data_IF_595746694322
#
_entry.id   IF_595746694322
#
_cell.length_a   1.000
_cell.length_b   1.000
_cell.length_c   1.000
_cell.angle_alpha   90.00
_cell.angle_beta   90.00
_cell.angle_gamma   90.00
#
_symmetry.space_group_name_H-M   'P 1'
#
loop_
_entity.id
_entity.type
_entity.pdbx_description
1 polymer ?
#
# COMPACT_ATOMS: atom_id res chain seq x y z
N UNK A 1 0.02 5.77 -8.30
CA UNK A 1 1.26 4.95 -8.10
C UNK A 1 2.59 5.88 -7.12
N UNK A 2 2.78 5.31 -6.59
CA UNK A 2 4.28 5.47 -5.75
C UNK A 2 5.61 5.72 -6.95
N UNK A 3 5.94 6.68 -6.37
CA UNK A 3 7.11 6.80 -6.82
C UNK A 3 8.46 5.96 -6.63
N UNK A 4 9.09 5.45 -7.86
CA UNK A 4 10.27 4.47 -8.38
C UNK A 4 11.52 4.55 -6.77
N UNK A 5 11.69 5.74 -6.20
CA UNK A 5 12.39 6.60 -5.80
C UNK A 5 12.09 6.45 -4.05
N UNK A 6 11.05 6.12 -3.75
CA UNK A 6 10.21 5.72 -2.60
C UNK A 6 10.07 4.50 -2.04
N UNK A 7 9.72 3.57 -3.03
CA UNK A 7 9.95 2.22 -2.49
C UNK A 7 10.88 1.65 -3.53
N UNK A 8 11.85 0.27 -3.26
CA UNK A 8 12.56 -0.43 -4.24
C UNK A 8 11.58 -0.94 -5.40
N UNK A 9 12.11 -1.46 -6.63
CA UNK A 9 11.19 -2.26 -7.32
C UNK A 9 11.22 -3.90 -6.65
N UNK A 10 9.79 -4.27 -6.57
CA UNK A 10 9.35 -5.42 -5.64
C UNK A 10 9.40 -5.61 -4.31
N UNK A 11 9.20 -4.45 -3.91
CA UNK A 11 9.33 -3.92 -2.38
C UNK A 11 7.86 -4.63 -1.97
N UNK A 12 7.42 -5.47 -0.64
CA UNK A 12 6.25 -5.91 -0.42
C UNK A 12 5.01 -4.79 -0.82
N UNK A 13 5.63 -3.94 0.42
CA UNK A 13 4.84 -2.77 0.35
C UNK A 13 4.67 -2.23 -0.73
N UNK A 14 5.30 -1.87 -2.09
CA UNK A 14 4.92 -1.56 -3.50
C UNK A 14 4.30 -2.54 -3.69
N UNK A 15 3.89 -4.10 -3.72
CA UNK A 15 2.67 -4.57 -4.53
C UNK A 15 1.91 -4.22 -3.70
N UNK A 16 1.71 -4.35 -2.54
CA UNK A 16 0.73 -4.05 -1.35
C UNK A 16 -0.53 -2.94 -2.47
N UNK A 17 0.40 -1.74 -2.32
CA UNK A 17 -0.03 -0.36 -2.81
C UNK A 17 -0.56 -0.48 -4.08
N UNK A 18 0.46 -1.11 -5.02
CA UNK A 18 -0.09 -1.06 -6.46
C UNK A 18 -1.27 -2.00 -7.10
N UNK A 19 -1.55 -3.27 -5.89
CA UNK A 19 -2.84 -3.87 -5.87
C UNK A 19 -4.21 -3.35 -5.04
N UNK A 20 -4.03 -2.33 -4.28
CA UNK A 20 -4.97 -1.41 -4.19
C UNK A 20 -5.23 -0.02 -4.86
N UNK A 21 -4.24 0.07 -5.87
CA UNK A 21 -4.24 1.70 -6.61
C UNK A 21 -4.79 0.46 -7.76
N UNK A 22 -4.92 -0.49 -7.93
CA UNK A 22 -5.79 -0.85 -9.37
C UNK A 22 -7.27 -0.80 -8.93
N UNK A 23 -7.60 -2.08 -8.04
CA UNK A 23 -9.28 -1.57 -7.47
C UNK A 23 -9.64 0.04 -7.52
N UNK A 24 -8.75 0.89 -7.47
CA UNK A 24 -9.03 2.60 -7.08
C UNK A 24 -9.06 3.23 -8.35
N UNK A 25 -8.48 2.12 -9.44
CA UNK A 25 -8.42 2.63 -10.85
C UNK A 25 -9.91 2.63 -11.86
N UNK A 26 -9.74 0.85 -10.90
CA UNK A 26 -11.43 0.44 -11.59
C UNK A 26 -12.45 0.86 -11.23
N UNK A 27 -12.23 1.35 -10.08
CA UNK A 27 -13.85 2.32 -9.30
C UNK A 27 -13.57 3.81 -9.64
N UNK A 28 -12.89 3.80 -10.91
CA UNK A 28 -13.27 5.16 -11.76
C UNK A 28 -12.62 6.09 -10.69
N UNK A 29 -11.66 5.87 -10.06
CA UNK A 29 -10.61 6.80 -9.35
C UNK A 29 -11.53 8.16 -8.01
N UNK A 30 -12.32 7.54 -7.71
CA UNK A 30 -13.19 7.94 -6.64
C UNK A 30 -12.63 9.06 -5.61
N UNK A 31 -13.20 10.09 -5.22
CA UNK A 31 -12.56 11.14 -4.59
C UNK A 31 -12.66 10.13 -3.18
N UNK A 32 -10.63 10.73 -2.06
CA UNK A 32 -11.19 10.25 -0.70
C UNK A 32 -11.94 10.69 0.09
N UNK A 33 -12.68 11.90 -0.33
CA UNK A 33 -13.90 12.01 0.63
C UNK A 33 -15.19 10.76 0.15
N UNK A 34 -15.36 10.48 -1.00
CA UNK A 34 -16.61 9.74 -0.91
C UNK A 34 -16.12 8.25 -0.59
N UNK A 35 -14.49 7.86 -0.33
CA UNK A 35 -14.73 6.45 0.50
C UNK A 35 -15.07 6.58 1.84
N UNK A 36 -14.55 7.51 2.19
CA UNK A 36 -14.89 7.83 4.01
C UNK A 36 -16.13 7.96 3.73
N UNK A 37 -17.18 9.02 3.21
CA UNK A 37 -18.23 8.84 3.31
C UNK A 37 -18.76 7.54 3.17
N UNK A 38 -18.85 6.77 2.02
CA UNK A 38 -18.73 5.55 2.32
C UNK A 38 -18.67 4.55 3.54
N UNK A 39 -17.34 4.25 3.83
CA UNK A 39 -17.29 3.47 5.05
C UNK A 39 -17.68 4.05 5.68
N UNK A 40 -17.74 5.36 6.37
CA UNK A 40 -18.69 6.05 7.54
C UNK A 40 -20.10 5.41 7.50
N UNK A 41 -20.92 5.24 6.35
CA UNK A 41 -22.18 5.05 5.62
C UNK A 41 -22.58 3.56 5.99
N UNK A 42 -21.82 2.25 5.93
CA UNK A 42 -22.34 1.29 5.90
C UNK A 42 -21.78 0.80 7.37
N UNK A 43 -22.86 0.06 8.05
CA UNK A 43 -22.80 -0.24 9.07
C UNK A 43 -22.28 -1.71 9.57
N UNK A 44 -21.33 -1.97 8.16
CA UNK A 44 -20.17 -3.23 8.22
C UNK A 44 -18.87 -2.82 8.98
N UNK A 45 -18.58 -1.31 9.10
CA UNK A 45 -17.46 -0.47 9.62
C UNK A 45 -17.94 -0.05 10.71
N UNK A 46 -19.17 0.07 11.67
CA UNK A 46 -19.13 0.49 12.42
C UNK A 46 -18.17 0.63 13.83
N UNK A 47 -17.41 -0.43 13.61
CA UNK A 47 -16.84 -0.22 15.07
C UNK A 47 -15.08 0.51 14.76
N UNK A 48 -15.07 1.14 13.37
CA UNK A 48 -13.98 2.04 13.18
C UNK A 48 -13.84 3.24 12.14
N UNK A 49 -13.82 4.13 12.15
CA UNK A 49 -13.46 5.19 11.18
C UNK A 49 -12.23 5.57 10.60
N UNK A 50 -11.98 4.86 8.96
CA UNK A 50 -11.16 5.68 8.35
C UNK A 50 -11.03 6.96 7.89
N UNK A 51 -9.96 8.00 8.72
CA UNK A 51 -9.54 9.35 8.52
C UNK A 51 -9.06 9.47 6.75
N UNK A 52 -9.74 10.36 6.28
CA UNK A 52 -9.02 10.59 5.40
C UNK A 52 -7.55 11.22 4.96
N UNK A 53 -7.18 10.89 6.00
CA UNK A 53 -5.51 11.10 5.92
C UNK A 53 -4.69 9.53 5.78
N UNK A 54 -5.40 8.77 6.87
CA UNK A 54 -4.88 7.16 6.41
C UNK A 54 -5.55 6.95 5.20
N UNK A 55 -6.32 6.89 4.84
CA UNK A 55 -6.83 6.18 3.38
C UNK A 55 -5.72 7.07 2.33
N UNK A 56 -5.71 8.44 2.59
CA UNK A 56 -4.72 9.39 1.57
C UNK A 56 -3.22 8.29 1.74
N UNK A 57 -2.75 8.16 3.11
CA UNK A 57 -1.22 7.70 2.89
C UNK A 57 -1.57 6.54 3.02
N UNK A 58 -2.35 5.43 2.97
CA UNK A 58 -2.25 4.07 2.49
C UNK A 58 -2.43 3.48 0.92
N UNK A 59 -3.10 4.44 0.51
CA UNK A 59 -2.93 4.26 -1.04
C UNK A 59 -1.76 4.88 -2.12
N UNK A 60 -0.96 5.67 -0.74
CA UNK A 60 0.33 6.13 -1.57
C UNK A 60 1.19 5.48 -0.50
N UNK A 61 0.92 4.20 0.06
CA UNK A 61 1.93 3.57 0.15
C UNK A 61 2.80 4.35 1.59
N UNK A 62 2.59 5.45 1.78
CA UNK A 62 3.28 6.17 3.04
C UNK A 62 3.13 5.52 4.03
N UNK A 63 2.32 4.70 4.63
CA UNK A 63 2.07 3.84 6.02
C UNK A 63 0.93 2.78 5.37
N UNK A 64 1.35 1.44 6.18
CA UNK A 64 0.75 0.39 5.99
C UNK A 64 -0.20 0.15 7.70
N UNK A 65 -1.52 0.40 7.13
CA UNK A 65 -2.17 -0.18 8.66
C UNK A 65 -1.56 -1.23 9.89
N UNK A 66 -1.56 -0.77 10.99
CA UNK A 66 -1.55 -1.70 11.51
C UNK A 66 -2.61 -2.87 11.44
N UNK A 67 -3.91 -2.79 11.63
CA UNK A 67 -5.11 -2.96 10.92
C UNK A 67 -5.30 -3.65 10.05
N UNK A 68 -5.88 -4.56 9.88
CA UNK A 68 -6.28 -5.23 8.29
C UNK A 68 -7.66 -4.44 7.72
N UNK A 69 -8.38 -3.95 8.99
CA UNK A 69 -9.77 -3.63 8.99
C UNK A 69 -10.32 -2.46 8.31
N UNK A 70 -9.19 -1.54 8.55
CA UNK A 70 -9.05 -0.50 7.62
C UNK A 70 -8.86 -0.76 5.74
N UNK A 71 -8.17 -1.33 5.75
CA UNK A 71 -7.51 -1.89 4.52
C UNK A 71 -8.50 -2.64 3.76
N UNK A 72 -9.38 -3.46 4.62
CA UNK A 72 -10.85 -4.35 3.76
C UNK A 72 -12.04 -3.56 3.79
N UNK A 73 -12.15 -2.49 4.61
CA UNK A 73 -13.12 -1.26 4.39
C UNK A 73 -12.72 -0.76 2.91
N UNK A 74 -11.73 -0.14 3.17
CA UNK A 74 -11.22 0.62 1.84
C UNK A 74 -11.30 0.12 0.16
N UNK A 75 -11.04 -1.84 0.49
CA UNK A 75 -10.86 -2.44 -0.40
C UNK A 75 -12.56 -2.71 -0.59
N UNK A 76 -13.47 -3.16 0.26
CA UNK A 76 -14.56 -3.38 -0.47
C UNK A 76 -15.14 -2.63 -0.79
N UNK A 77 -15.33 -0.92 -0.23
CA UNK A 77 -15.94 0.68 -1.30
C UNK A 77 -15.48 0.77 -2.38
N UNK A 78 -13.65 -0.20 -2.51
CA UNK A 78 -13.69 0.12 -4.34
C UNK A 78 -13.71 -1.09 -5.16
N UNK A 79 -14.18 -2.15 -4.36
CA UNK A 79 -14.63 -3.18 -5.48
C UNK A 79 -16.05 -3.12 -5.16
N UNK A 80 -16.86 -2.78 -4.70
CA UNK A 80 -18.40 -2.40 -5.26
C UNK A 80 -18.59 -1.15 -5.73
N UNK A 81 -17.53 -0.23 -6.11
CA UNK A 81 -17.24 1.01 -7.17
C UNK A 81 -17.23 0.32 -8.65
N UNK A 82 -16.20 -0.59 -8.54
CA UNK A 82 -16.07 -1.61 -9.30
C UNK A 82 -16.49 -2.40 -10.26
N UNK A 83 -17.47 -2.92 -9.18
CA UNK A 83 -18.35 -4.38 -9.39
C UNK A 83 -17.67 -5.01 -9.59
N UNK A 84 -16.40 -5.13 -8.81
CA UNK A 84 -15.52 -6.38 -8.39
C UNK A 84 -16.03 -7.37 -7.08
N UNK A 85 -16.51 -8.23 -6.73
CA UNK A 85 -16.65 -9.04 -5.57
C UNK A 85 -15.28 -9.51 -4.87
N UNK A 86 -15.40 -8.95 -4.15
CA UNK A 86 -13.67 -8.84 -3.29
C UNK A 86 -13.71 -10.76 -2.45
N UNK A 87 -14.82 -11.82 -2.69
CA UNK A 87 -14.65 -12.87 -2.24
C UNK A 87 -14.48 -13.94 -3.55
N UNK A 88 -14.84 -13.31 -4.81
CA UNK A 88 -14.61 -14.42 -5.95
C UNK A 88 -12.94 -14.04 -6.24
N UNK A 89 -12.80 -15.46 -6.66
CA UNK A 89 -11.55 -15.78 -6.86
C UNK A 89 -10.47 -14.78 -7.96
N UNK A 90 -9.33 -14.45 -7.70
CA UNK A 90 -8.76 -13.56 -8.80
C UNK A 90 -8.27 -13.94 -9.63
N UNK A 91 -7.77 -15.13 -9.91
CA UNK A 91 -7.34 -15.66 -10.95
C UNK A 91 -7.98 -16.74 -11.26
N UNK A 92 -9.12 -16.13 -12.44
CA UNK A 92 -9.72 -17.69 -13.06
C UNK A 92 -8.95 -18.11 -14.04
N UNK A 93 -8.64 -19.82 -13.51
CA UNK A 93 -8.01 -20.85 -14.99
C UNK A 93 -6.41 -21.35 -13.90
N UNK A 94 -6.12 -20.71 -13.31
CA UNK A 94 -4.74 -21.44 -12.90
C UNK A 94 -5.19 -23.08 -12.35
N UNK A 95 -3.86 -23.66 -13.13
CA UNK A 95 -3.64 -24.92 -12.86
C UNK A 95 -3.36 -25.36 -11.18
N UNK A 96 -3.66 -24.93 -10.22
CA UNK A 96 -3.71 -25.09 -9.26
C UNK A 96 -4.40 -24.69 -7.91
N UNK A 97 -5.02 -25.76 -7.37
CA UNK A 97 -5.58 -25.62 -5.93
C UNK A 97 -5.67 -23.68 -5.39
N UNK A 98 -5.67 -23.12 -5.86
CA UNK A 98 -4.83 -21.79 -5.27
C UNK A 98 -6.20 -20.79 -6.09
N UNK A 99 -7.53 -20.98 -4.80
CA UNK A 99 -8.95 -20.58 -5.17
C UNK A 99 -8.49 -18.85 -3.92
N UNK A 100 -7.31 -18.73 -4.09
CA UNK A 100 -7.20 -17.02 -3.35
C UNK A 100 -8.49 -16.05 -3.66
N UNK A 101 -8.94 -15.87 -3.00
CA UNK A 101 -9.75 -14.62 -3.06
C UNK A 101 -8.91 -13.21 -3.23
N UNK A 102 -9.79 -12.42 -3.91
CA UNK A 102 -9.44 -10.57 -4.16
C UNK A 102 -8.99 -10.64 -2.29
N UNK A 103 -9.83 -10.33 -1.60
CA UNK A 103 -9.29 -10.16 -0.14
C UNK A 103 -8.62 -11.33 0.31
N UNK A 104 -8.46 -12.48 -0.11
CA UNK A 104 -7.00 -13.50 0.50
C UNK A 104 -5.78 -12.61 -0.24
N UNK A 105 -5.84 -12.31 -1.41
CA UNK A 105 -4.59 -12.08 -1.82
C UNK A 105 -4.39 -10.32 -1.32
N UNK A 106 -5.45 -9.56 -1.02
CA UNK A 106 -4.44 -8.29 -0.49
C UNK A 106 -4.20 -8.75 0.94
N UNK A 107 -5.01 -9.38 1.54
CA UNK A 107 -4.28 -9.46 3.08
C UNK A 107 -3.07 -10.21 3.26
N UNK A 108 -2.74 -11.34 2.13
CA UNK A 108 -1.28 -11.50 2.22
C UNK A 108 0.03 -10.61 1.70
N UNK A 109 -0.50 -9.75 0.80
CA UNK A 109 0.13 -8.67 0.43
C UNK A 109 0.93 -7.67 1.91
N UNK A 110 -0.48 -7.28 2.39
CA UNK A 110 -0.92 -6.62 3.51
C UNK A 110 0.21 -7.24 4.62
N UNK A 111 0.26 -8.45 4.84
CA UNK A 111 1.13 -9.07 6.01
C UNK A 111 2.55 -9.01 6.08
N UNK A 112 2.53 -8.83 4.18
CA UNK A 112 4.16 -9.33 3.97
C UNK A 112 4.58 -7.74 4.01
N UNK A 113 3.98 -7.10 3.60
CA UNK A 113 3.95 -5.29 3.70
C UNK A 113 4.47 -4.99 5.47
N UNK A 114 3.93 -5.45 6.29
CA UNK A 114 3.85 -5.49 7.72
C UNK A 114 5.44 -6.13 8.07
N UNK A 115 5.50 -7.27 7.77
CA UNK A 115 6.92 -8.30 7.98
C UNK A 115 8.30 -7.28 7.59
N UNK A 116 8.46 -6.78 6.08
CA UNK A 116 9.28 -6.17 6.17
C UNK A 116 9.18 -4.45 5.82
N UNK A 117 9.94 -4.30 6.79
CA UNK A 117 10.43 -2.72 7.06
C UNK A 117 11.05 -2.42 6.10
N UNK A 118 10.74 -0.96 5.73
CA UNK A 118 11.24 0.04 4.51
C UNK A 118 12.46 -0.29 4.71
N UNK A 119 13.85 -0.69 4.30
CA UNK A 119 14.99 -0.35 4.30
C UNK A 119 14.78 1.20 5.17
N UNK A 120 15.68 1.57 6.04
CA UNK A 120 15.99 3.63 5.91
C UNK A 120 16.46 3.84 5.07
N UNK A 121 15.72 5.39 4.50
CA UNK A 121 15.82 6.08 3.56
C UNK A 121 17.29 6.26 3.37
N UNK A 122 18.08 5.67 2.61
CA UNK A 122 19.52 5.25 1.99
C UNK A 122 20.13 6.93 2.76
N UNK A 123 20.72 7.09 3.58
CA UNK A 123 21.52 7.93 4.27
C UNK A 123 22.01 8.99 3.15
N UNK A 124 21.84 9.73 2.37
CA UNK A 124 22.09 10.98 1.29
C UNK A 124 23.29 11.54 2.11
N UNK A 125 24.16 10.88 2.87
CA UNK A 125 25.29 11.51 3.94
C UNK A 125 26.34 10.32 4.07
N UNK A 126 27.45 10.73 3.09
CA UNK A 126 28.49 10.19 3.93
C UNK A 126 28.67 9.25 2.53
N UNK A 127 29.16 9.58 1.26
CA UNK A 127 30.42 9.14 0.41
C UNK A 127 29.93 9.56 -0.63
N UNK A 128 31.30 10.72 -1.13
CA UNK A 128 31.97 11.04 -2.35
C UNK A 128 32.90 11.97 -1.95
N UNK A 129 34.11 11.49 -2.39
CA UNK A 129 35.80 11.75 -1.56
C UNK A 129 35.83 12.89 -2.08
N UNK A 130 36.52 13.64 -0.85
CA UNK A 130 37.50 14.50 -0.88
C UNK A 130 38.55 13.77 -1.57
N UNK A 131 39.56 13.91 -3.02
CA UNK A 131 41.05 13.74 -3.22
C UNK A 131 41.70 15.16 -2.57
N UNK A 132 42.95 14.31 -2.24
CA UNK A 132 43.96 15.48 -1.92
C UNK A 132 43.88 16.74 -1.64
N UNK A 133 44.39 17.29 -0.31
CA UNK A 133 45.25 18.39 0.10
C UNK A 133 46.50 17.65 1.07
N UNK A 134 47.41 17.56 0.81
CA UNK A 134 48.30 17.72 1.79
C UNK A 134 48.22 18.64 2.69
N UNK A 135 48.57 18.94 4.20
CA UNK A 135 49.50 19.58 4.32
C UNK A 135 49.61 19.48 6.19
N UNK A 136 50.24 18.78 6.49
CA UNK A 136 50.44 18.56 8.28
C UNK A 136 51.57 19.59 8.54
N UNK A 137 51.29 20.66 9.37
CA UNK A 137 52.38 21.19 9.83
C UNK A 137 52.51 20.69 11.36
N UNK A 138 53.47 20.37 11.67
CA UNK A 138 54.27 20.22 12.96
C UNK A 138 54.22 21.32 14.07
N UNK A 139 53.40 21.26 15.32
CA UNK A 139 53.63 21.86 16.69
C UNK A 139 53.46 20.80 17.47
#
# INVERSE_FOLDING_TARGET
MPSTTELPPRHPRREFVEELFSYYRDAGRPTLRNIAEEIADSSEFDAFTASRETIRKTLRGETVPLTFDVVNAVMTVLCKRAGIDPDTERWTGGFGDDSTTHRQNLRNLWNNALDTPLPPPASTGGWWGSGGYSDEPPF
#
